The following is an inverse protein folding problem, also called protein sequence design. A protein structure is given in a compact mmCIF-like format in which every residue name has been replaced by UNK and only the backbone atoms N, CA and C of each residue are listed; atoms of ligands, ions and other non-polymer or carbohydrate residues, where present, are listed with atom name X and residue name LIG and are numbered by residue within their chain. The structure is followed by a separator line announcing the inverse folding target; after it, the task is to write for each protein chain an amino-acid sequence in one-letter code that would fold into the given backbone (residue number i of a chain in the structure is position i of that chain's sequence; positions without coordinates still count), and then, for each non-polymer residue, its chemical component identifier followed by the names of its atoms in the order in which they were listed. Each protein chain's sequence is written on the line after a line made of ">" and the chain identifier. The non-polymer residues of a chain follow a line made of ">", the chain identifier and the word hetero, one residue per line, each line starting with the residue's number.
data_IF_422024078470
#
_entry.id   IF_422024078470
#
_cell.length_a   1.000
_cell.length_b   1.000
_cell.length_c   1.000
_cell.angle_alpha   90.00
_cell.angle_beta   90.00
_cell.angle_gamma   90.00
#
_symmetry.space_group_name_H-M   'P 1'
#
loop_
_entity.id
_entity.type
_entity.pdbx_description
1 polymer ?
#
# COMPACT_ATOMS: atom_id res chain seq x y z
N UNK A 1 21.37 -45.60 43.85
CA UNK A 1 20.69 -46.17 42.57
C UNK A 1 20.98 -44.61 41.85
N UNK A 2 22.02 -44.05 41.52
CA UNK A 2 22.52 -43.00 41.30
C UNK A 2 22.03 -42.54 39.42
N UNK A 3 21.11 -42.46 39.19
CA UNK A 3 20.99 -41.99 37.74
C UNK A 3 21.57 -40.94 37.21
N UNK A 4 22.13 -41.24 36.01
CA UNK A 4 23.16 -39.85 35.37
C UNK A 4 21.99 -38.92 34.64
N UNK A 5 21.89 -37.45 35.01
CA UNK A 5 20.87 -36.90 34.49
C UNK A 5 22.28 -36.91 33.04
N UNK A 6 21.40 -37.31 31.81
CA UNK A 6 22.19 -37.33 30.61
C UNK A 6 21.50 -35.50 30.52
N UNK A 7 22.35 -34.95 30.35
CA UNK A 7 21.91 -32.85 29.51
C UNK A 7 22.20 -33.70 28.50
N UNK A 8 20.54 -33.90 28.04
CA UNK A 8 20.29 -33.32 25.98
C UNK A 8 20.47 -32.12 25.80
N UNK A 9 22.07 -31.79 25.42
CA UNK A 9 21.76 -30.72 24.67
C UNK A 9 21.15 -30.76 23.63
N UNK A 10 19.96 -30.20 23.67
CA UNK A 10 19.03 -29.82 23.00
C UNK A 10 19.59 -29.50 21.57
N UNK A 11 20.52 -29.30 20.59
CA UNK A 11 20.58 -28.99 19.71
C UNK A 11 19.47 -28.62 18.74
N UNK A 12 18.92 -27.51 19.98
CA UNK A 12 17.60 -26.65 18.90
C UNK A 12 18.73 -25.65 17.75
N UNK A 13 18.24 -26.11 16.13
CA UNK A 13 19.10 -25.36 15.37
C UNK A 13 18.35 -24.40 15.97
N UNK A 14 19.17 -22.99 15.31
CA UNK A 14 18.95 -21.92 15.69
C UNK A 14 18.02 -21.83 14.22
N UNK A 15 16.70 -21.91 14.29
CA UNK A 15 15.93 -21.14 13.41
C UNK A 15 16.24 -19.71 13.03
N UNK A 16 17.32 -19.64 13.05
CA UNK A 16 18.08 -18.11 12.65
C UNK A 16 16.32 -17.48 11.50
N UNK A 17 15.95 -16.55 12.16
CA UNK A 17 15.17 -15.81 11.26
C UNK A 17 16.29 -14.96 10.43
N UNK A 18 15.54 -15.25 9.11
CA UNK A 18 16.59 -14.46 8.01
C UNK A 18 16.99 -12.92 8.71
N UNK A 19 18.39 -12.05 8.12
CA UNK A 19 18.30 -10.97 8.52
C UNK A 19 17.06 -10.22 8.43
N UNK A 20 17.06 -8.63 8.30
CA UNK A 20 16.50 -7.43 8.57
C UNK A 20 16.19 -7.74 6.80
N UNK A 21 17.06 -8.00 6.06
CA UNK A 21 16.97 -7.57 4.71
C UNK A 21 17.18 -8.98 3.96
N UNK A 22 16.67 -10.04 4.34
CA UNK A 22 16.47 -10.99 3.67
C UNK A 22 14.76 -11.77 3.70
N UNK A 23 14.33 -12.64 2.90
CA UNK A 23 13.44 -13.57 2.93
C UNK A 23 14.06 -15.19 2.97
N UNK A 24 13.04 -15.32 3.51
CA UNK A 24 13.44 -17.41 3.62
C UNK A 24 12.88 -17.72 2.03
N UNK A 25 13.16 -18.43 1.27
CA UNK A 25 13.44 -19.58 0.99
C UNK A 25 13.36 -21.25 0.85
N UNK A 26 12.92 -22.12 1.11
CA UNK A 26 12.63 -22.95 1.73
C UNK A 26 13.40 -22.85 3.24
N UNK A 27 14.94 -23.27 3.18
CA UNK A 27 15.46 -23.56 4.50
C UNK A 27 16.88 -22.13 4.37
N UNK A 28 16.78 -21.60 3.05
CA UNK A 28 18.06 -20.71 2.62
C UNK A 28 17.33 -19.35 2.76
N UNK A 29 18.42 -18.51 3.48
CA UNK A 29 17.95 -16.81 3.49
C UNK A 29 18.68 -15.92 2.59
N UNK A 30 17.70 -15.51 1.64
CA UNK A 30 18.11 -14.40 0.54
C UNK A 30 18.31 -13.46 0.51
N UNK A 31 18.89 -12.76 -0.08
CA UNK A 31 18.68 -11.09 -0.66
C UNK A 31 17.34 -10.49 -0.97
N UNK A 32 16.39 -9.61 -0.06
CA UNK A 32 15.58 -8.80 -0.97
C UNK A 32 16.17 -8.35 -2.37
N UNK A 33 14.73 -8.34 -2.38
CA UNK A 33 14.71 -6.93 -4.17
C UNK A 33 14.27 -6.07 -3.40
N UNK A 34 14.92 -4.37 -4.04
CA UNK A 34 15.14 -3.32 -3.49
C UNK A 34 13.00 -2.81 -4.12
N UNK A 35 12.74 -2.04 -3.56
CA UNK A 35 11.22 -1.56 -3.96
C UNK A 35 11.12 -1.27 -5.52
N UNK A 36 10.03 -1.67 -5.93
CA UNK A 36 9.46 -1.30 -7.50
C UNK A 36 10.37 -2.51 -8.24
N UNK A 37 11.04 -3.67 -7.74
CA UNK A 37 11.38 -4.83 -8.42
C UNK A 37 10.89 -6.37 -7.50
N UNK A 38 10.50 -7.16 -8.10
CA UNK A 38 9.86 -8.47 -7.96
C UNK A 38 10.86 -9.62 -7.73
N UNK A 39 11.32 -10.65 -7.28
CA UNK A 39 12.29 -11.80 -7.55
C UNK A 39 11.94 -12.30 -8.97
N UNK A 40 12.68 -12.42 -9.78
CA UNK A 40 12.69 -13.26 -10.95
C UNK A 40 13.15 -14.79 -11.22
N UNK A 41 14.44 -14.70 -9.85
CA UNK A 41 15.07 -15.72 -9.76
C UNK A 41 15.56 -15.69 -7.97
N UNK A 42 15.23 -16.82 -7.25
CA UNK A 42 15.93 -16.93 -5.72
C UNK A 42 16.96 -17.41 -6.07
N UNK A 43 17.61 -16.74 -4.56
CA UNK A 43 19.05 -17.12 -4.51
C UNK A 43 19.61 -18.42 -4.33
N UNK A 44 20.50 -19.09 -4.30
CA UNK A 44 21.23 -20.40 -4.00
C UNK A 44 22.13 -20.65 -3.08
N UNK A 45 22.84 -21.60 -2.85
CA UNK A 45 24.33 -21.24 -1.79
C UNK A 45 25.37 -20.37 -2.78
N UNK A 46 25.38 -20.43 -4.10
CA UNK A 46 26.38 -19.78 -5.06
C UNK A 46 25.66 -18.54 -5.39
N UNK A 47 24.57 -18.20 -5.44
CA UNK A 47 24.33 -17.21 -6.16
C UNK A 47 23.09 -15.92 -5.84
N UNK A 48 23.15 -14.96 -5.60
CA UNK A 48 22.22 -13.76 -5.24
C UNK A 48 20.84 -13.92 -5.57
N UNK A 49 19.83 -13.32 -5.32
CA UNK A 49 18.42 -13.36 -5.71
C UNK A 49 18.64 -12.34 -7.25
N UNK A 50 17.87 -13.19 -8.06
CA UNK A 50 17.70 -11.88 -9.14
C UNK A 50 16.87 -11.30 -9.28
N UNK A 51 16.64 -9.96 -9.31
CA UNK A 51 15.30 -8.82 -9.15
C UNK A 51 15.11 -8.25 -10.48
N UNK A 52 14.33 -8.22 -10.81
CA UNK A 52 13.29 -7.40 -12.48
C UNK A 52 12.47 -6.42 -11.86
N UNK A 53 12.40 -5.18 -12.87
CA UNK A 53 11.42 -4.36 -12.56
C UNK A 53 9.64 -4.68 -12.53
N UNK A 54 8.79 -4.02 -11.86
CA UNK A 54 7.44 -4.22 -11.86
C UNK A 54 7.02 -3.45 -13.27
N UNK A 55 6.23 -3.97 -14.09
CA UNK A 55 5.90 -3.86 -15.29
C UNK A 55 3.93 -3.28 -14.99
N UNK A 56 3.29 -3.36 -16.17
CA UNK A 56 1.90 -3.51 -16.56
C UNK A 56 1.01 -3.25 -15.28
N UNK A 57 1.25 -1.78 -14.66
CA UNK A 57 0.70 -1.27 -13.54
C UNK A 57 0.53 -2.07 -12.52
N UNK A 58 1.70 -2.47 -11.81
CA UNK A 58 2.16 -2.81 -10.75
C UNK A 58 2.64 -2.40 -9.73
N UNK A 59 3.39 -2.34 -8.62
CA UNK A 59 4.14 -1.49 -7.20
C UNK A 59 4.17 -2.56 -6.67
N UNK A 60 5.78 -2.41 -6.48
CA UNK A 60 5.71 -2.91 -4.78
C UNK A 60 6.69 -1.46 -3.88
N UNK A 61 6.17 -1.36 -2.47
CA UNK A 61 6.72 -0.21 -2.47
C UNK A 61 8.11 -0.50 -1.12
N UNK A 62 7.87 -1.93 -0.80
CA UNK A 62 9.17 -2.03 0.35
C UNK A 62 10.23 -3.05 -0.15
N UNK A 63 10.85 -3.16 0.37
CA UNK A 63 12.01 -4.33 0.13
C UNK A 63 11.31 -5.57 0.28
N UNK A 64 11.43 -6.61 -0.15
CA UNK A 64 10.21 -7.78 -0.58
C UNK A 64 11.48 -9.24 -1.61
N UNK A 65 10.70 -10.06 -0.99
CA UNK A 65 11.30 -11.59 -1.48
C UNK A 65 9.83 -12.24 -2.57
N UNK A 66 8.99 -11.06 -3.12
CA UNK A 66 8.00 -11.39 -3.67
C UNK A 66 7.91 -11.62 -5.34
N UNK A 67 7.35 -12.84 -5.86
CA UNK A 67 8.06 -13.17 -7.04
C UNK A 67 6.58 -12.23 -8.12
N UNK A 68 5.58 -11.44 -7.56
CA UNK A 68 4.48 -11.07 -8.49
C UNK A 68 4.88 -9.63 -7.33
N UNK A 69 4.26 -8.60 -8.47
CA UNK A 69 3.92 -7.40 -7.69
C UNK A 69 2.51 -7.03 -7.72
N UNK A 70 1.98 -6.13 -7.00
CA UNK A 70 0.75 -5.91 -6.34
C UNK A 70 0.37 -4.77 -7.68
N UNK A 71 -1.15 -5.29 -7.95
CA UNK A 71 -1.37 -4.08 -9.03
C UNK A 71 -1.89 -2.62 -8.43
N UNK A 72 -2.07 -1.93 -8.92
CA UNK A 72 -2.13 -0.55 -8.69
C UNK A 72 -3.62 -0.34 -8.52
N UNK A 73 -3.94 0.20 -7.20
CA UNK A 73 -5.09 0.65 -7.34
C UNK A 73 -5.65 1.90 -8.35
N UNK A 74 -6.95 1.42 -9.09
CA UNK A 74 -7.76 2.45 -10.22
C UNK A 74 -8.66 3.30 -9.68
N UNK A 75 -8.48 4.81 -9.73
CA UNK A 75 -9.20 5.73 -9.84
C UNK A 75 -10.67 6.12 -10.16
N UNK A 76 -11.44 5.22 -10.37
CA UNK A 76 -12.68 4.76 -10.82
C UNK A 76 -13.52 6.43 -10.79
N UNK A 77 -13.70 6.98 -11.81
CA UNK A 77 -14.40 7.77 -11.71
C UNK A 77 -16.23 7.84 -11.32
N UNK A 78 -16.50 6.76 -11.36
CA UNK A 78 -17.99 6.43 -11.10
C UNK A 78 -17.81 6.50 -9.46
N UNK A 79 -16.69 6.63 -8.83
CA UNK A 79 -16.84 6.66 -7.04
C UNK A 79 -16.23 8.08 -6.99
N UNK A 80 -16.67 8.97 -7.83
CA UNK A 80 -16.07 10.25 -7.55
C UNK A 80 -14.24 11.12 -8.16
N UNK A 81 -13.62 9.86 -8.66
CA UNK A 81 -12.37 10.04 -7.93
C UNK A 81 -11.85 10.04 -9.55
N UNK A 82 -10.44 10.37 -8.84
CA UNK A 82 -9.50 11.04 -10.56
C UNK A 82 -8.08 10.43 -9.84
N UNK A 83 -7.17 10.06 -10.67
CA UNK A 83 -5.68 10.11 -10.26
C UNK A 83 -4.69 11.43 -9.51
N UNK A 84 -4.57 11.21 -8.53
CA UNK A 84 -3.90 12.37 -8.04
C UNK A 84 -2.34 12.48 -8.16
N UNK A 85 -1.67 10.96 -8.08
CA UNK A 85 -0.61 10.60 -8.71
C UNK A 85 -0.49 9.45 -9.31
N UNK A 86 0.33 9.14 -10.53
CA UNK A 86 0.35 7.94 -10.78
C UNK A 86 0.67 7.00 -10.36
N UNK A 87 0.72 5.68 -10.61
CA UNK A 87 1.38 4.47 -10.13
C UNK A 87 2.66 4.51 -10.78
N UNK A 88 3.62 3.81 -9.96
CA UNK A 88 4.78 3.67 -10.13
C UNK A 88 5.32 2.33 -10.20
N UNK A 89 6.53 1.66 -10.53
CA UNK A 89 7.65 0.36 -10.11
C UNK A 89 7.07 0.58 -8.28
N UNK A 90 7.96 1.64 -8.08
CA UNK A 90 7.73 1.55 -6.27
C UNK A 90 6.55 2.37 -5.70
N UNK A 91 5.53 2.54 -6.21
CA UNK A 91 4.30 3.16 -5.47
C UNK A 91 3.06 3.01 -6.30
N UNK A 92 1.95 3.23 -5.43
CA UNK A 92 0.93 2.93 -5.97
C UNK A 92 0.14 4.21 -6.22
N UNK A 93 -0.92 4.06 -7.39
CA UNK A 93 -1.57 5.26 -7.80
C UNK A 93 -2.09 5.88 -6.87
N UNK A 94 -1.98 7.15 -6.12
CA UNK A 94 -2.73 8.03 -5.30
C UNK A 94 -4.39 8.61 -6.03
N UNK A 95 -4.75 8.32 -5.23
CA UNK A 95 -6.48 8.86 -6.12
C UNK A 95 -6.82 10.25 -5.20
N UNK A 96 -7.50 11.14 -5.81
CA UNK A 96 -8.18 12.23 -5.11
C UNK A 96 -9.95 11.91 -5.74
N UNK A 97 -10.24 13.41 -5.44
CA UNK A 97 -11.57 13.87 -5.69
C UNK A 97 -12.01 14.40 -7.13
N UNK A 98 -12.63 13.95 -7.88
CA UNK A 98 -13.35 14.92 -8.98
C UNK A 98 -13.75 16.54 -8.41
N UNK A 99 -13.10 17.35 -9.08
CA UNK A 99 -14.05 18.81 -9.55
C UNK A 99 -15.68 18.35 -9.01
N UNK A 100 -16.01 19.07 -8.06
CA UNK A 100 -17.39 19.48 -7.28
C UNK A 100 -17.77 17.62 -6.12
N UNK A 101 -16.71 17.05 -6.06
CA UNK A 101 -16.54 15.81 -5.00
C UNK A 101 -16.30 16.35 -3.64
N UNK A 102 -16.55 15.85 -2.67
CA UNK A 102 -15.70 15.72 -1.23
C UNK A 102 -15.86 14.44 -1.30
N UNK A 103 -14.89 14.15 -0.12
CA UNK A 103 -14.17 12.67 0.12
C UNK A 103 -15.53 12.23 0.70
N UNK A 104 -15.39 10.96 1.26
CA UNK A 104 -16.40 10.31 2.12
C UNK A 104 -15.51 9.03 2.62
N UNK A 105 -14.58 8.72 2.23
CA UNK A 105 -13.30 7.31 2.50
C UNK A 105 -11.89 8.25 1.96
N UNK A 106 -11.57 8.78 3.03
CA UNK A 106 -9.85 9.66 2.91
C UNK A 106 -9.20 8.26 3.16
N UNK A 107 -8.22 8.00 3.06
CA UNK A 107 -6.65 7.13 3.45
C UNK A 107 -5.50 7.96 3.51
N UNK A 108 -4.77 7.61 3.63
CA UNK A 108 -3.57 8.54 4.10
C UNK A 108 -3.28 9.67 3.34
N UNK A 109 -3.00 9.74 2.29
CA UNK A 109 -2.77 10.72 1.02
C UNK A 109 -3.96 10.92 -0.13
N UNK A 110 -4.85 10.44 -0.11
CA UNK A 110 -5.89 10.12 -1.13
C UNK A 110 -7.77 9.91 -0.30
N UNK A 111 -8.06 9.32 -1.49
CA UNK A 111 -9.57 9.16 -1.21
C UNK A 111 -9.95 7.74 -2.01
N UNK A 112 -10.82 7.39 -1.35
CA UNK A 112 -11.25 5.76 -1.86
C UNK A 112 -12.78 5.83 -2.42
N UNK A 113 -13.22 6.48 -2.01
CA UNK A 113 -14.91 6.94 -2.57
C UNK A 113 -15.34 8.43 -2.08
N UNK A 114 -16.02 9.38 -3.00
CA UNK A 114 -16.35 10.59 -3.20
C UNK A 114 -17.61 10.86 -3.57
N UNK A 115 -18.19 11.99 -3.00
CA UNK A 115 -19.83 11.69 -3.44
C UNK A 115 -20.15 13.51 -3.67
N UNK A 116 -21.00 13.93 -4.94
CA UNK A 116 -20.85 14.91 -5.36
C UNK A 116 -21.50 15.99 -4.63
N UNK A 117 -20.84 17.47 -4.70
CA UNK A 117 -21.90 18.47 -3.37
C UNK A 117 -22.80 18.68 -4.01
N UNK A 118 -24.11 18.78 -3.57
CA UNK A 118 -25.31 19.02 -4.10
C UNK A 118 -25.01 20.71 -4.17
N UNK A 119 -26.17 20.51 -5.21
CA UNK A 119 -26.08 21.66 -6.16
C UNK A 119 -27.00 22.85 -5.20
N UNK A 120 -26.44 23.57 -4.85
CA UNK A 120 -26.80 25.26 -3.92
C UNK A 120 -28.11 25.83 -4.44
N UNK A 121 -29.79 25.63 -4.29
CA UNK A 121 -30.56 26.23 -4.67
C UNK A 121 -30.07 27.99 -5.22
N UNK A 122 -30.39 28.98 -5.58
CA UNK A 122 -29.93 30.24 -5.91
C UNK A 122 -30.45 30.80 -4.37
N UNK A 123 -29.12 31.67 -3.74
CA UNK A 123 -29.27 32.26 -2.91
C UNK A 123 -28.15 31.28 -1.56
N UNK A 124 -27.86 30.18 -2.36
CA UNK A 124 -27.10 29.07 -1.12
C UNK A 124 -25.41 29.05 -1.48
N UNK A 125 -24.73 28.49 -1.09
CA UNK A 125 -23.31 28.30 -1.18
C UNK A 125 -23.00 27.40 -0.61
N UNK A 126 -22.05 26.76 -1.09
CA UNK A 126 -20.73 26.05 -0.03
C UNK A 126 -19.89 26.37 0.75
N UNK A 127 -20.43 25.82 2.00
CA UNK A 127 -19.77 26.57 3.04
C UNK A 127 -18.17 26.33 3.14
N UNK A 128 -17.76 25.15 3.24
CA UNK A 128 -16.16 24.86 3.30
C UNK A 128 -16.27 24.05 1.58
N UNK A 129 -14.77 24.22 1.32
CA UNK A 129 -14.66 22.86 0.45
C UNK A 129 -14.75 21.21 0.50
N UNK A 130 -15.35 20.37 0.46
CA UNK A 130 -15.34 19.38 1.68
C UNK A 130 -16.71 18.52 2.26
N UNK A 131 -17.90 20.10 2.58
CA UNK A 131 -18.33 19.43 2.92
C UNK A 131 -20.21 19.59 1.87
N UNK A 132 -21.09 18.68 2.40
CA UNK A 132 -22.03 17.87 1.61
C UNK A 132 -23.08 18.92 1.77
N UNK A 133 -23.37 19.47 2.48
CA UNK A 133 -24.29 20.51 2.41
C UNK A 133 -23.94 22.14 2.71
N UNK A 134 -25.23 22.59 1.46
CA UNK A 134 -24.98 24.32 1.13
C UNK A 134 -25.97 24.75 2.23
N UNK A 135 -25.19 25.99 2.93
CA UNK A 135 -25.56 27.24 3.64
C UNK A 135 -26.19 28.27 3.12
N UNK A 136 -27.12 28.71 3.38
CA UNK A 136 -28.57 30.05 3.14
C UNK A 136 -27.81 31.27 3.48
N UNK A 137 -27.76 32.28 2.60
CA UNK A 137 -27.18 33.93 2.78
C UNK A 137 -27.87 34.43 3.98
N UNK A 138 -29.21 34.06 4.19
CA UNK A 138 -29.74 34.69 5.18
C UNK A 138 -29.65 33.76 6.61
N UNK A 139 -28.91 32.75 7.05
CA UNK A 139 -28.44 32.25 8.30
C UNK A 139 -27.64 33.49 8.82
N UNK A 140 -26.66 33.91 8.12
CA UNK A 140 -25.78 35.08 8.81
C UNK A 140 -26.21 36.45 9.33
N UNK A 141 -27.27 35.99 10.23
CA UNK A 141 -27.72 37.33 10.82
C UNK A 141 -29.17 36.34 12.33
N UNK A 142 -28.01 35.85 13.45
CA UNK A 142 -28.13 36.18 14.60
C UNK A 142 -27.02 35.81 15.53
#
# INVERSE_FOLDING_TARGET
>A
MNLPIMLMLLNIPCSSACGRAEYRTGDECCPMCSPGNRVHKHCTEFTSTSCVPCTDSTFLDEPNGLTACILCTNCDPGFGLKVKQPCRPSSDTVCGTLEGFYCLDPNEDGCRAAQRHSSCKPGQYVNNTGMSSCKSSIDIST
#
